data_IF_280826649617
#
_entry.id   IF_280826649617
#
_cell.length_a   1.000
_cell.length_b   1.000
_cell.length_c   1.000
_cell.angle_alpha   90.00
_cell.angle_beta   90.00
_cell.angle_gamma   90.00
#
_symmetry.space_group_name_H-M   'P 1'
#
loop_
_entity.id
_entity.type
_entity.pdbx_description
1 polymer ?
#
# COMPACT_ATOMS: atom_id res chain seq x y z
N UNK A 1 0.25 29.31 -10.30
CA UNK A 1 0.26 27.67 -10.84
C UNK A 1 -0.91 27.35 -10.48
N UNK A 2 -1.48 26.75 -12.38
CA UNK A 2 -2.58 26.33 -12.68
C UNK A 2 -2.71 24.35 -11.68
N UNK A 3 -4.09 24.30 -10.84
CA UNK A 3 -4.30 23.20 -10.54
C UNK A 3 -3.84 21.83 -11.28
N UNK A 4 -4.06 22.08 -13.01
CA UNK A 4 -3.14 21.10 -13.93
C UNK A 4 -1.69 21.17 -13.76
N UNK A 5 -1.47 22.26 -13.95
CA UNK A 5 0.52 22.35 -13.75
C UNK A 5 0.83 21.79 -11.93
N UNK A 6 0.04 21.67 -10.91
CA UNK A 6 0.40 21.29 -9.50
C UNK A 6 0.40 20.01 -9.74
N UNK A 7 -0.80 19.13 -10.22
CA UNK A 7 -1.22 18.03 -10.65
C UNK A 7 0.19 17.04 -11.28
N UNK A 8 0.42 17.51 -12.62
CA UNK A 8 1.36 17.28 -13.52
C UNK A 8 2.71 17.63 -12.80
N UNK A 9 3.30 17.81 -11.84
CA UNK A 9 4.51 18.21 -10.84
C UNK A 9 4.69 17.10 -10.51
N UNK A 10 3.10 16.77 -9.70
CA UNK A 10 3.44 15.94 -8.33
C UNK A 10 3.20 14.34 -8.74
N UNK A 11 2.51 14.12 -10.23
CA UNK A 11 2.66 13.03 -10.59
C UNK A 11 3.97 12.81 -11.41
N UNK A 12 4.48 13.53 -11.80
CA UNK A 12 6.23 13.44 -12.50
C UNK A 12 7.03 13.36 -11.12
N UNK A 13 7.05 14.05 -10.00
CA UNK A 13 8.12 13.70 -8.81
C UNK A 13 7.22 12.36 -8.18
N UNK A 14 6.13 11.74 -8.24
CA UNK A 14 5.76 10.39 -7.68
C UNK A 14 6.17 9.39 -8.45
N UNK A 15 6.29 9.69 -9.69
CA UNK A 15 6.26 8.46 -11.18
C UNK A 15 8.20 8.59 -10.84
N UNK A 16 8.76 9.48 -11.00
CA UNK A 16 9.99 9.41 -11.05
C UNK A 16 10.69 9.46 -9.62
N UNK A 17 10.09 9.05 -8.12
CA UNK A 17 10.74 8.37 -7.02
C UNK A 17 10.31 6.53 -7.10
N UNK A 18 8.89 6.53 -7.27
CA UNK A 18 8.80 5.39 -7.59
C UNK A 18 9.58 4.28 -8.72
N UNK A 19 9.98 4.79 -10.00
CA UNK A 19 11.16 4.28 -10.55
C UNK A 19 12.45 4.86 -10.15
N UNK A 20 12.62 5.43 -9.54
CA UNK A 20 14.02 5.31 -8.88
C UNK A 20 14.30 4.12 -7.72
N UNK A 21 12.96 3.70 -7.05
CA UNK A 21 13.20 2.59 -6.07
C UNK A 21 13.27 1.31 -7.02
N UNK A 22 12.19 1.18 -7.76
CA UNK A 22 12.39 0.46 -8.66
C UNK A 22 13.66 0.18 -9.37
N UNK A 23 14.50 0.83 -9.92
CA UNK A 23 15.72 0.62 -10.41
C UNK A 23 16.68 0.35 -9.49
N UNK A 24 16.93 1.50 -8.39
CA UNK A 24 18.16 0.95 -7.52
C UNK A 24 17.60 -0.14 -6.52
N UNK A 25 16.50 -0.96 -6.26
CA UNK A 25 16.28 -1.89 -4.99
C UNK A 25 15.99 -3.15 -5.99
N UNK A 26 15.49 -3.24 -7.07
CA UNK A 26 14.98 -4.78 -7.82
C UNK A 26 16.17 -5.51 -7.53
N UNK A 27 17.61 -5.15 -7.91
CA UNK A 27 18.92 -6.09 -8.09
C UNK A 27 18.90 -6.34 -9.28
N UNK A 28 18.80 -7.94 -9.61
CA UNK A 28 18.77 -9.07 -10.35
C UNK A 28 17.31 -9.55 -10.61
N UNK A 29 16.10 -8.94 -10.00
CA UNK A 29 14.86 -9.28 -10.71
C UNK A 29 14.48 -8.22 -12.06
N UNK A 30 13.59 -9.18 -12.45
CA UNK A 30 12.57 -8.10 -14.18
C UNK A 30 12.00 -7.04 -13.08
N UNK A 31 12.50 -5.78 -13.93
CA UNK A 31 11.33 -4.59 -13.41
C UNK A 31 9.62 -5.34 -13.62
N UNK A 32 8.87 -6.16 -14.12
CA UNK A 32 7.67 -6.41 -13.75
C UNK A 32 7.46 -7.77 -12.59
N UNK A 33 8.17 -8.40 -12.23
CA UNK A 33 8.53 -8.97 -10.89
C UNK A 33 9.00 -8.00 -9.81
N UNK A 34 9.55 -7.29 -9.96
CA UNK A 34 9.49 -6.17 -8.69
C UNK A 34 8.68 -5.65 -8.62
N UNK A 35 7.91 -5.51 -9.54
CA UNK A 35 6.68 -4.31 -9.34
C UNK A 35 5.32 -4.84 -8.32
N UNK A 36 5.35 -6.34 -7.90
CA UNK A 36 4.16 -6.78 -7.06
C UNK A 36 4.95 -6.42 -6.07
N UNK A 37 5.89 -6.73 -5.33
CA UNK A 37 6.11 -6.26 -3.82
C UNK A 37 6.06 -4.70 -3.86
N UNK A 38 6.54 -3.60 -4.76
CA UNK A 38 6.21 -2.07 -4.45
C UNK A 38 4.45 -1.73 -4.65
N UNK A 39 4.09 -2.80 -5.08
CA UNK A 39 2.54 -2.41 -5.21
C UNK A 39 2.04 -2.59 -4.34
N UNK A 40 2.31 -4.18 -3.88
CA UNK A 40 1.59 -4.56 -2.41
C UNK A 40 2.01 -3.74 -1.39
N UNK A 41 3.48 -3.48 -1.14
CA UNK A 41 3.66 -2.67 0.02
C UNK A 41 2.93 -1.07 0.21
N UNK A 42 3.12 -0.24 -1.27
CA UNK A 42 2.07 0.57 -1.38
C UNK A 42 0.65 0.54 -0.42
N UNK A 43 0.00 -0.88 -1.05
CA UNK A 43 -1.32 -1.03 -0.82
C UNK A 43 -1.48 -1.16 0.59
N UNK A 44 -0.46 -2.18 1.28
CA UNK A 44 -0.14 -2.19 2.88
C UNK A 44 -0.42 -0.84 3.77
N UNK A 45 0.82 0.22 3.18
CA UNK A 45 0.34 1.25 3.56
C UNK A 45 -0.33 2.11 3.82
N UNK A 46 -1.36 2.07 2.75
CA UNK A 46 -2.76 2.92 2.53
C UNK A 46 -3.32 2.28 3.32
N UNK A 47 -3.54 0.69 3.44
CA UNK A 47 -4.72 0.63 4.20
C UNK A 47 -4.34 0.44 5.63
N UNK A 48 -2.93 0.45 6.31
CA UNK A 48 -2.52 0.66 7.42
C UNK A 48 -2.66 2.54 7.87
N UNK A 49 -2.23 3.56 6.86
CA UNK A 49 -2.69 4.68 7.08
C UNK A 49 -3.60 4.69 7.62
N UNK A 50 -4.73 4.32 6.29
CA UNK A 50 -6.17 4.13 6.59
C UNK A 50 -6.88 3.54 8.02
N UNK A 51 -6.47 2.71 8.13
CA UNK A 51 -6.64 2.04 9.70
C UNK A 51 -6.28 3.30 10.63
N UNK A 52 -5.20 3.46 10.95
CA UNK A 52 -4.35 4.73 11.77
C UNK A 52 -5.00 6.07 11.83
N UNK A 53 -5.90 6.36 10.63
CA UNK A 53 -6.79 7.60 10.46
C UNK A 53 -8.25 7.48 11.58
N UNK A 54 -8.69 6.11 11.06
CA UNK A 54 -10.34 5.51 11.69
C UNK A 54 -9.90 5.14 13.21
N UNK A 55 -8.71 4.43 14.23
CA UNK A 55 -8.83 4.34 15.28
C UNK A 55 -8.74 5.54 15.92
N UNK A 56 -8.12 6.31 15.24
CA UNK A 56 -7.35 8.52 15.94
C UNK A 56 -9.09 8.89 15.56
N UNK A 57 -9.66 8.62 14.94
CA UNK A 57 -10.84 9.52 15.28
C UNK A 57 -11.73 8.35 15.73
N UNK A 58 -11.84 7.07 15.88
CA UNK A 58 -12.58 6.42 17.07
C UNK A 58 -12.22 6.90 18.72
N UNK A 59 -11.41 7.53 18.67
CA UNK A 59 -10.53 7.45 20.09
C UNK A 59 -10.23 8.73 20.30
N UNK A 60 -11.04 9.18 19.53
CA UNK A 60 -10.84 11.22 19.65
C UNK A 60 -11.61 11.93 20.72
N UNK A 61 -11.07 11.97 21.84
CA UNK A 61 -10.82 12.95 23.11
C UNK A 61 -11.10 11.54 24.46
N UNK A 62 -10.21 10.51 23.77
CA UNK A 62 -9.70 9.69 24.91
C UNK A 62 -8.36 9.77 25.18
N UNK A 63 -7.73 10.32 26.68
CA UNK A 63 -5.84 9.89 26.66
C UNK A 63 -5.21 8.76 26.98
N UNK A 64 -6.08 8.01 26.13
CA UNK A 64 -5.13 6.50 25.71
C UNK A 64 -4.59 6.77 24.16
N UNK A 65 -3.29 5.97 24.10
CA UNK A 65 -2.74 5.31 22.58
C UNK A 65 -3.61 3.73 22.25
N UNK A 66 -3.30 4.32 21.37
CA UNK A 66 -3.77 2.75 20.22
C UNK A 66 -3.43 1.19 20.71
N UNK A 67 -2.40 1.48 21.36
CA UNK A 67 -1.46 0.42 21.88
C UNK A 67 -2.51 0.29 23.20
N UNK A 68 -2.67 1.05 23.98
CA UNK A 68 -2.83 0.80 25.21
C UNK A 68 -4.48 0.78 25.43
N UNK A 69 -5.62 1.26 24.16
CA UNK A 69 -6.54 0.57 23.88
C UNK A 69 -6.86 -0.51 23.45
N UNK A 70 -5.57 -1.12 22.68
CA UNK A 70 -5.67 -2.55 21.94
C UNK A 70 -5.02 -3.81 23.28
N UNK A 71 -4.90 -2.88 24.11
CA UNK A 71 -4.10 -4.04 25.27
C UNK A 71 -5.18 -4.74 25.99
N UNK A 72 -6.52 -3.47 26.31
CA UNK A 72 -7.66 -3.59 26.91
C UNK A 72 -8.24 -4.44 26.17
N UNK A 73 -9.39 -5.63 26.66
CA UNK A 73 -10.16 -6.42 25.89
C UNK A 73 -11.53 -5.79 25.43
N UNK A 74 -11.89 -4.75 26.62
CA UNK A 74 -13.32 -3.93 25.91
C UNK A 74 -12.65 -3.18 24.98
N UNK A 75 -11.77 -2.40 25.08
CA UNK A 75 -11.47 -1.17 24.09
C UNK A 75 -11.11 -2.16 22.92
N UNK A 76 -10.35 -3.09 22.64
CA UNK A 76 -10.40 -3.94 21.59
C UNK A 76 -11.10 -4.44 20.63
N UNK A 77 -12.32 -4.71 21.16
CA UNK A 77 -13.10 -5.53 20.53
C UNK A 77 -14.19 -4.53 20.20
N UNK A 78 -14.64 -2.93 20.97
CA UNK A 78 -14.80 -1.87 20.09
C UNK A 78 -14.12 -1.40 18.94
N UNK A 79 -13.12 -1.35 19.52
CA UNK A 79 -11.97 -0.94 18.07
C UNK A 79 -12.21 -1.74 16.95
N UNK A 80 -12.27 -3.49 16.96
CA UNK A 80 -12.24 -3.95 16.41
C UNK A 80 -13.46 -3.35 15.55
N UNK A 81 -14.96 -3.51 15.82
CA UNK A 81 -15.99 -3.48 15.30
C UNK A 81 -16.14 -2.34 14.57
N UNK A 82 -15.70 -1.44 15.14
CA UNK A 82 -15.44 0.47 14.45
C UNK A 82 -14.97 0.13 13.40
N UNK A 83 -13.33 -0.39 13.29
CA UNK A 83 -12.68 -0.62 12.25
C UNK A 83 -13.55 -1.29 11.03
N UNK A 84 -13.95 -2.72 11.02
CA UNK A 84 -14.92 -3.58 9.91
C UNK A 84 -15.83 -2.68 9.38
N UNK A 85 -16.75 -1.74 10.59
CA UNK A 85 -17.89 -1.03 9.80
C UNK A 85 -17.43 0.07 9.03
N UNK A 86 -16.21 0.75 9.57
CA UNK A 86 -15.96 2.16 8.50
C UNK A 86 -14.81 1.68 7.19
N UNK A 87 -14.04 0.65 7.04
CA UNK A 87 -12.78 0.20 6.58
C UNK A 87 -12.71 -1.42 6.26
N UNK A 88 -13.85 -2.12 6.68
CA UNK A 88 -13.95 -3.48 6.30
C UNK A 88 -12.89 -4.32 6.88
N UNK A 89 -11.53 -3.82 7.53
CA UNK A 89 -10.52 -4.55 8.33
C UNK A 89 -9.69 -4.05 9.25
N UNK A 90 -9.26 -4.88 10.19
CA UNK A 90 -8.40 -4.00 11.47
C UNK A 90 -6.93 -4.12 11.29
N UNK A 91 -6.34 -3.52 11.66
CA UNK A 91 -4.65 -3.69 11.52
C UNK A 91 -4.39 -3.45 13.31
N UNK A 92 -3.43 -4.42 14.13
CA UNK A 92 -3.29 -3.94 15.08
C UNK A 92 -1.88 -3.25 15.36
N UNK A 93 -1.80 -2.61 16.30
CA UNK A 93 -0.82 -0.98 16.73
C UNK A 93 0.87 -1.92 16.46
N UNK A 94 1.33 -3.09 16.37
CA UNK A 94 2.69 -3.60 16.01
C UNK A 94 2.47 -3.38 14.73
N UNK A 95 0.87 -3.90 14.14
CA UNK A 95 1.23 -3.81 12.72
C UNK A 95 1.34 -3.12 11.61
N UNK A 96 0.95 -1.91 12.30
CA UNK A 96 1.03 -0.77 11.24
C UNK A 96 2.40 -0.40 10.47
N UNK A 97 1.75 0.26 9.60
CA UNK A 97 3.09 0.14 8.74
C UNK A 97 4.24 1.22 9.43
N UNK A 98 3.38 2.24 10.12
CA UNK A 98 4.75 3.49 11.11
C UNK A 98 5.07 2.52 12.18
N UNK A 99 4.82 2.15 13.06
CA UNK A 99 5.19 0.71 13.66
C UNK A 99 6.01 -0.03 12.52
N UNK A 100 6.10 -0.71 11.78
CA UNK A 100 7.32 -1.62 11.08
C UNK A 100 8.20 -0.60 10.72
N UNK A 101 8.00 0.98 10.14
CA UNK A 101 9.10 2.11 10.08
C UNK A 101 9.92 2.10 11.40
N UNK A 102 9.44 1.88 12.27
CA UNK A 102 10.45 2.36 13.66
C UNK A 102 10.80 0.77 13.83
N UNK A 103 10.34 0.04 13.89
CA UNK A 103 11.35 -1.48 13.94
C UNK A 103 12.38 -1.42 13.07
N UNK A 104 12.00 -0.59 11.61
CA UNK A 104 13.15 -1.00 10.73
C UNK A 104 14.86 -0.09 11.50
N UNK A 105 13.99 1.16 11.81
CA UNK A 105 15.01 2.30 12.71
C UNK A 105 15.76 1.54 13.82
N UNK A 106 15.18 1.09 14.71
CA UNK A 106 15.85 0.23 15.78
C UNK A 106 16.36 -1.17 15.17
N UNK A 107 16.36 -1.34 13.95
CA UNK A 107 17.28 -2.64 13.30
C UNK A 107 16.12 -4.22 14.25
N UNK A 108 14.88 -3.87 14.31
CA UNK A 108 13.96 -5.25 15.46
C UNK A 108 13.25 -5.72 14.16
N UNK A 109 12.84 -5.14 13.00
CA UNK A 109 12.05 -5.75 11.64
C UNK A 109 12.55 -6.70 11.17
N UNK A 110 11.67 -7.60 10.77
CA UNK A 110 11.94 -8.83 9.89
C UNK A 110 10.77 -9.18 9.08
N UNK A 111 11.30 -9.27 7.97
CA UNK A 111 10.47 -9.24 6.73
C UNK A 111 9.12 -10.96 7.70
N UNK A 112 9.10 -11.86 7.91
CA UNK A 112 8.35 -12.50 8.33
C UNK A 112 7.58 -11.99 9.17
N UNK A 113 7.63 -10.62 9.87
CA UNK A 113 6.43 -9.91 10.82
C UNK A 113 5.47 -9.12 9.79
N UNK A 114 5.82 -8.68 8.94
CA UNK A 114 5.27 -8.06 7.43
C UNK A 114 4.38 -9.27 6.95
N UNK A 115 4.87 -10.22 6.60
CA UNK A 115 4.45 -11.21 5.82
C UNK A 115 2.93 -12.04 7.37
N UNK A 116 3.02 -12.02 8.31
CA UNK A 116 2.57 -11.83 9.23
C UNK A 116 1.44 -10.95 9.30
N UNK A 117 1.87 -9.68 9.31
CA UNK A 117 0.58 -8.65 9.31
C UNK A 117 -0.50 -8.62 8.02
N UNK A 118 0.51 -8.78 6.91
CA UNK A 118 -0.44 -8.79 5.80
C UNK A 118 -1.37 -10.72 5.62
N UNK A 119 -1.35 -11.27 6.42
CA UNK A 119 -2.14 -11.90 6.83
C UNK A 119 -2.79 -11.88 7.62
N UNK A 120 -2.94 -11.06 8.55
CA UNK A 120 -4.23 -10.59 9.75
C UNK A 120 -4.89 -9.96 9.29
N UNK A 121 -4.67 -9.03 8.06
CA UNK A 121 -5.28 -8.32 7.10
C UNK A 121 -6.36 -9.07 6.49
N UNK A 122 -6.24 -10.03 6.24
CA UNK A 122 -6.37 -11.11 5.36
C UNK A 122 -7.49 -11.31 5.96
N UNK A 123 -7.24 -12.17 7.04
CA UNK A 123 -8.29 -13.06 7.69
C UNK A 123 -9.04 -12.34 8.77
N UNK A 124 -8.30 -10.43 9.15
CA UNK A 124 -9.54 -9.72 9.99
C UNK A 124 -11.07 -9.61 9.05
N UNK A 125 -11.37 -10.01 7.82
CA UNK A 125 -12.11 -9.96 6.76
C UNK A 125 -12.58 -11.14 7.05
N UNK A 126 -12.66 -12.25 7.86
CA UNK A 126 -12.61 -13.52 7.87
C UNK A 126 -14.78 -13.18 8.26
N UNK A 127 -15.55 -13.81 7.48
CA UNK A 127 -16.82 -13.17 7.71
C UNK A 127 -17.79 -11.91 7.60
N UNK A 128 -17.14 -11.36 6.96
CA UNK A 128 -17.59 -9.68 7.22
C UNK A 128 -17.92 -9.27 5.65
N UNK A 129 -18.42 -8.38 4.94
CA UNK A 129 -18.63 -8.16 4.19
C UNK A 129 -17.72 -7.82 3.00
N UNK A 130 -16.37 -7.60 3.18
CA UNK A 130 -15.27 -6.99 3.02
C UNK A 130 -14.46 -8.28 2.31
N UNK A 131 -14.91 -9.59 2.80
CA UNK A 131 -14.04 -10.84 2.67
C UNK A 131 -13.39 -11.02 1.47
N UNK A 132 -14.45 -10.95 0.50
CA UNK A 132 -13.92 -11.37 -0.84
C UNK A 132 -13.48 -10.08 -1.95
N UNK A 133 -13.05 -8.97 -1.39
CA UNK A 133 -12.37 -7.56 -1.84
C UNK A 133 -11.00 -8.02 -1.01
N UNK A 134 -10.65 -9.22 -0.38
CA UNK A 134 -9.09 -8.60 0.32
C UNK A 134 -8.28 -10.02 -0.09
N UNK A 135 -9.95 -11.38 -0.39
CA UNK A 135 -8.75 -12.73 -0.52
C UNK A 135 -8.05 -12.40 -2.06
N UNK A 136 -6.78 -12.90 -1.57
CA UNK A 136 -6.03 -13.11 -2.85
C UNK A 136 -4.96 -11.77 -2.78
N UNK A 137 -5.28 -10.64 -1.94
CA UNK A 137 -5.04 -9.00 -2.24
C UNK A 137 -3.26 -9.27 -2.63
N UNK A 138 -2.31 -9.95 -1.98
CA UNK A 138 -1.50 -10.16 -1.44
C UNK A 138 -0.80 -11.04 -2.15
N UNK A 139 -1.36 -11.96 -2.74
CA UNK A 139 -0.92 -13.18 -3.70
C UNK A 139 0.23 -13.36 -4.58
N UNK A 140 0.41 -11.99 -4.82
CA UNK A 140 1.60 -11.79 -6.09
C UNK A 140 3.05 -10.99 -5.34
N UNK A 141 2.83 -11.39 -3.81
CA UNK A 141 3.99 -10.53 -3.58
C UNK A 141 4.12 -11.99 -2.37
N UNK A 142 5.32 -12.55 -3.12
CA UNK A 142 6.37 -13.46 -2.28
C UNK A 142 7.60 -13.21 -1.26
N UNK A 143 7.16 -13.20 -0.03
CA UNK A 143 8.56 -12.69 0.33
C UNK A 143 9.62 -13.39 0.74
N UNK A 144 9.11 -14.96 0.24
CA UNK A 144 9.61 -15.95 0.72
C UNK A 144 10.88 -15.62 -0.56
N UNK A 145 10.42 -15.09 -1.68
CA UNK A 145 11.12 -15.31 -3.17
C UNK A 145 12.97 -15.09 -2.65
N UNK A 146 13.59 -16.15 -3.97
CA UNK A 146 14.96 -16.26 -3.70
C UNK A 146 15.50 -14.99 -4.49
N UNK A 147 14.43 -14.37 -4.92
CA UNK A 147 15.42 -13.26 -5.59
C UNK A 147 15.17 -11.95 -4.96
N UNK A 148 14.54 -11.89 -4.02
CA UNK A 148 14.26 -10.59 -3.14
C UNK A 148 16.12 -10.89 -1.97
N UNK A 149 16.48 -12.38 -1.99
CA UNK A 149 17.79 -12.66 -1.57
C UNK A 149 17.83 -14.04 -0.84
N UNK A 150 18.80 -14.77 -0.71
CA UNK A 150 19.45 -15.74 -0.61
C UNK A 150 19.32 -16.34 0.83
N UNK A 151 18.47 -15.54 2.14
CA UNK A 151 18.42 -15.77 3.08
C UNK A 151 17.31 -14.68 3.91
N UNK A 152 17.01 -15.07 5.11
CA UNK A 152 16.26 -14.36 5.70
C UNK A 152 16.37 -12.34 5.52
N UNK A 153 17.56 -12.52 6.45
CA UNK A 153 18.37 -11.54 6.51
C UNK A 153 18.70 -10.51 5.48
N UNK A 154 18.98 -10.68 4.24
CA UNK A 154 19.12 -10.05 3.36
C UNK A 154 17.84 -9.87 2.24
N UNK A 155 16.58 -10.78 2.28
CA UNK A 155 15.62 -9.97 2.23
C UNK A 155 14.70 -8.82 2.74
N UNK A 156 15.13 -9.36 4.49
CA UNK A 156 14.51 -8.34 5.21
C UNK A 156 15.15 -7.00 4.73
N UNK A 157 16.73 -7.08 4.58
CA UNK A 157 17.38 -5.64 4.13
C UNK A 157 16.93 -5.28 3.06
N UNK A 158 16.14 -6.13 1.90
CA UNK A 158 16.15 -5.06 0.87
C UNK A 158 14.44 -4.83 0.91
N UNK A 159 13.50 -5.35 1.55
CA UNK A 159 12.41 -4.87 2.08
C UNK A 159 12.09 -3.88 3.07
N UNK A 160 13.16 -3.82 4.44
CA UNK A 160 13.58 -2.07 4.97
C UNK A 160 14.06 -1.18 3.89
N UNK A 161 15.06 -1.20 2.94
CA UNK A 161 14.66 -0.15 1.79
C UNK A 161 13.84 0.19 1.53
N UNK A 162 12.71 -0.43 1.10
CA UNK A 162 11.97 -0.68 -0.33
C UNK A 162 10.45 0.46 0.57
N UNK A 163 10.72 0.25 2.36
CA UNK A 163 9.61 0.49 2.99
C UNK A 163 9.99 1.97 3.22
N UNK A 164 11.01 1.83 3.61
CA UNK A 164 11.78 3.15 4.00
C UNK A 164 11.39 4.48 2.83
N UNK A 165 12.47 3.82 1.53
CA UNK A 165 12.02 4.66 0.62
C UNK A 165 10.34 4.93 0.26
N UNK A 166 9.44 4.36 0.70
CA UNK A 166 8.30 4.47 0.55
C UNK A 166 7.74 5.30 1.19
N UNK A 167 8.20 5.35 2.62
CA UNK A 167 7.75 6.07 3.54
C UNK A 167 7.86 7.39 3.61
N UNK A 168 8.74 7.81 2.55
CA UNK A 168 9.17 9.20 2.31
C UNK A 168 8.25 9.89 1.19
N UNK A 169 7.13 8.85 0.77
CA UNK A 169 5.91 9.61 -0.46
C UNK A 169 4.86 9.98 0.68
N UNK A 170 4.10 11.32 0.19
CA UNK A 170 3.15 11.57 0.57
C UNK A 170 1.89 11.47 0.20
N UNK A 171 1.27 9.78 0.57
CA UNK A 171 0.26 9.23 0.56
C UNK A 171 -0.96 9.73 0.93
N UNK A 172 -0.93 10.27 2.03
CA UNK A 172 -2.07 11.07 2.49
C UNK A 172 -1.86 12.06 2.94
N UNK A 173 -2.16 13.19 2.08
CA UNK A 173 -1.86 15.06 2.67
C UNK A 173 -2.69 15.69 1.88
N UNK A 174 -3.62 16.33 2.99
CA UNK A 174 -4.31 17.59 2.55
C UNK A 174 -4.16 18.45 0.90
N UNK A 175 -3.12 18.43 0.89
CA UNK A 175 -2.35 19.55 -0.01
C UNK A 175 -2.03 18.66 -1.34
N UNK A 176 -2.61 17.76 -1.56
CA UNK A 176 -2.40 16.90 -2.61
C UNK A 176 -3.65 17.07 -3.86
N UNK A 177 -3.58 16.94 -5.25
CA UNK A 177 -4.58 17.34 -6.12
C UNK A 177 -4.85 16.04 -6.67
N UNK A 178 -3.81 15.04 -6.29
CA UNK A 178 -3.93 14.10 -6.89
C UNK A 178 -4.26 12.94 -6.48
N UNK A 179 -4.92 11.87 -6.92
CA UNK A 179 -5.00 10.55 -6.11
C UNK A 179 -3.55 9.55 -6.26
N UNK A 180 -2.93 9.42 -4.86
CA UNK A 180 -1.55 9.66 -5.11
C UNK A 180 -1.28 7.80 -5.14
N UNK A 181 -2.09 7.10 -4.41
CA UNK A 181 -2.60 5.51 -4.89
C UNK A 181 -2.80 4.89 -6.12
N UNK A 182 -3.55 6.20 -7.06
CA UNK A 182 -4.47 5.77 -7.86
C UNK A 182 -2.98 5.77 -9.24
N UNK A 183 -2.39 6.80 -8.84
CA UNK A 183 -1.80 7.48 -9.91
C UNK A 183 -0.27 6.37 -9.86
N UNK A 184 0.32 6.05 -8.64
CA UNK A 184 1.14 5.35 -8.45
C UNK A 184 0.96 3.84 -9.30
N UNK A 185 -0.46 3.40 -8.72
CA UNK A 185 -0.30 1.54 -9.26
C UNK A 185 -0.80 1.75 -10.86
N UNK A 186 -1.44 3.40 -11.30
CA UNK A 186 -1.62 3.28 -12.90
C UNK A 186 0.13 3.36 -13.33
N UNK A 187 0.65 4.06 -12.81
CA UNK A 187 2.04 4.09 -13.59
C UNK A 187 3.29 2.93 -13.13
N UNK A 188 2.87 2.27 -12.51
CA UNK A 188 3.36 1.10 -11.86
C UNK A 188 2.98 -0.02 -13.32
N UNK A 189 1.78 -0.21 -13.06
CA UNK A 189 1.30 -1.44 -14.13
C UNK A 189 1.28 -0.52 -15.80
N UNK A 190 1.41 0.35 -15.85
CA UNK A 190 1.71 1.27 -17.15
C UNK A 190 3.11 1.15 -17.54
N UNK A 191 4.42 1.15 -16.89
CA UNK A 191 5.57 1.48 -16.89
C UNK A 191 5.82 0.58 -17.05
N UNK A 192 5.58 -1.05 -16.42
CA UNK A 192 5.91 -2.32 -16.13
C UNK A 192 5.07 -3.02 -17.51
N UNK A 193 4.36 -3.18 -18.01
CA UNK A 193 3.55 -3.24 -19.02
C UNK A 193 4.39 -2.80 -20.39
N UNK A 194 4.77 -1.71 -20.70
CA UNK A 194 5.74 -1.23 -21.68
C UNK A 194 6.59 -2.14 -21.71
N UNK A 195 7.30 -2.64 -20.71
CA UNK A 195 8.88 -3.03 -20.66
C UNK A 195 8.65 -4.79 -20.44
N UNK A 196 7.29 -5.35 -20.50
CA UNK A 196 7.07 -6.88 -20.30
C UNK A 196 7.46 -7.11 -22.15
N UNK A 197 6.85 -6.69 -22.84
CA UNK A 197 7.09 -6.57 -24.15
C UNK A 197 5.82 -7.69 -24.60
N UNK A 198 4.88 -8.05 -23.44
CA UNK A 198 3.64 -8.58 -24.59
C UNK A 198 3.08 -8.56 -25.68
N UNK A 199 3.02 -9.15 -26.25
CA UNK A 199 2.40 -8.88 -27.79
C UNK A 199 1.00 -9.29 -28.21
N UNK A 200 0.10 -10.25 -26.91
CA UNK A 200 -1.31 -10.43 -26.87
C UNK A 200 -1.66 -10.58 -25.35
N UNK A 201 -3.04 -9.96 -25.45
CA UNK A 201 -3.38 -10.37 -24.15
C UNK A 201 -4.46 -9.00 -23.84
N UNK A 202 -4.85 -8.71 -22.38
CA UNK A 202 -5.14 -7.50 -22.08
C UNK A 202 -4.01 -6.80 -22.24
N UNK A 203 -4.48 -5.53 -22.17
CA UNK A 203 -3.56 -4.03 -22.35
C UNK A 203 -3.80 -3.14 -21.41
N UNK A 204 -3.23 -2.07 -20.69
CA UNK A 204 -3.11 -1.21 -19.84
C UNK A 204 -3.73 0.01 -20.95
N UNK A 205 -4.64 0.73 -20.29
CA UNK A 205 -5.95 1.71 -20.95
C UNK A 205 -5.41 2.80 -20.64
N UNK A 206 -5.06 4.08 -21.75
CA UNK A 206 -4.46 4.99 -20.55
C UNK A 206 -5.42 5.90 -19.96
N UNK A 207 -5.29 6.66 -19.17
CA UNK A 207 -5.93 7.58 -18.45
C UNK A 207 -6.90 8.31 -19.17
N UNK A 208 -6.52 8.93 -19.94
CA UNK A 208 -7.09 10.02 -20.89
C UNK A 208 -8.06 9.38 -21.95
N UNK A 209 -7.90 7.81 -22.15
CA UNK A 209 -8.57 7.16 -22.50
C UNK A 209 -9.92 6.80 -21.78
N UNK A 210 -9.62 6.06 -20.90
CA UNK A 210 -10.76 5.91 -19.76
C UNK A 210 -11.77 6.90 -19.21
N UNK A 211 -11.10 7.85 -19.26
CA UNK A 211 -11.90 9.49 -18.82
C UNK A 211 -12.92 9.52 -20.04
N UNK A 212 -12.89 9.50 -20.96
CA UNK A 212 -13.24 9.97 -22.65
C UNK A 212 -14.55 9.18 -22.25
N UNK A 213 -14.25 7.73 -22.34
CA UNK A 213 -15.28 6.89 -22.30
C UNK A 213 -16.08 6.69 -20.65
N UNK A 214 -15.40 6.95 -19.64
CA UNK A 214 -16.49 7.13 -18.73
C UNK A 214 -17.28 8.60 -19.16
N UNK A 215 -16.80 9.28 -19.48
CA UNK A 215 -17.94 10.73 -19.81
C UNK A 215 -18.91 10.55 -21.18
N UNK A 216 -18.47 9.53 -22.01
CA UNK A 216 -19.21 8.92 -22.73
C UNK A 216 -20.49 8.11 -22.07
N UNK A 217 -19.82 7.12 -21.67
CA UNK A 217 -21.03 6.24 -20.81
C UNK A 217 -22.16 7.12 -19.85
N UNK A 218 -21.55 8.23 -19.21
CA UNK A 218 -22.29 8.79 -17.77
C UNK A 218 -23.20 9.84 -19.27
N UNK A 219 -22.48 10.10 -20.40
CA UNK A 219 -23.45 11.35 -21.18
C UNK A 219 -25.35 11.23 -20.92
N UNK A 220 -25.76 12.47 -20.56
CA UNK A 220 -26.99 12.43 -20.15
C UNK A 220 -27.87 11.51 -18.98
N UNK A 221 -26.42 11.16 -18.20
CA UNK A 221 -27.44 10.26 -17.02
C UNK A 221 -27.30 11.50 -15.74
#
# INVERSE_FOLDING_TARGET
>A
MSITEKQRQQQAELHKKLWSIANDLRGNMDASEFRNYILGLIFYRFLSEKAEQEYADALSGEDITYQEAWADEEYREDLKAELIDQVGYFIEPQDLFSAMIREIETQDFDIEHLATAIRKVETSTLGEESENDFIGLFSDMDLSSTRLGNNVKERTALISKVMVNLDDLPFVHSDMEIDMLGDAYEFLIGRFAATAGKKAGEFYTPQQVSKILAKIVTDGK
#
